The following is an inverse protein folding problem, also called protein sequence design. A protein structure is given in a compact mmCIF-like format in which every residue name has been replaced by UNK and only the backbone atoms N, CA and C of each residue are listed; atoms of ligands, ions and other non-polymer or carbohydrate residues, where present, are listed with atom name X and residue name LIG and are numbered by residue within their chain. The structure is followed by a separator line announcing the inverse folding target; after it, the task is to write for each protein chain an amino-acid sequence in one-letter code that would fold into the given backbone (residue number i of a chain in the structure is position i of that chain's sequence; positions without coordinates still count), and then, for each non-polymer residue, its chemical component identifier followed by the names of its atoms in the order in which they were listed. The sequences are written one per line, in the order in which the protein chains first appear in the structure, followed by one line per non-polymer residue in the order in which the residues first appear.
data_IF_526206910944
#
_entry.id   IF_526206910944
#
_cell.length_a   1.000
_cell.length_b   1.000
_cell.length_c   1.000
_cell.angle_alpha   90.00
_cell.angle_beta   90.00
_cell.angle_gamma   90.00
#
_symmetry.space_group_name_H-M   'P 1'
#
loop_
_entity.id
_entity.type
_entity.pdbx_description
1 polymer ?
#
# COMPACT_ATOMS: atom_id res chain seq x y z
N UNK A 1 17.53 -1.37 20.62
CA UNK A 1 17.45 -0.90 18.93
C UNK A 1 15.98 -0.30 19.14
N UNK A 2 15.93 0.96 18.81
CA UNK A 2 14.28 1.78 18.71
C UNK A 2 13.72 0.89 17.45
N UNK A 3 12.20 0.42 17.69
CA UNK A 3 11.64 0.29 16.75
C UNK A 3 10.33 1.48 16.17
N UNK A 4 10.41 1.73 14.86
CA UNK A 4 9.70 3.06 14.11
C UNK A 4 8.17 2.25 13.71
N UNK A 5 6.94 2.99 14.56
CA UNK A 5 6.01 2.15 13.51
C UNK A 5 5.28 3.44 13.13
N UNK A 6 5.29 3.44 11.62
CA UNK A 6 4.47 4.04 11.17
C UNK A 6 2.89 3.85 10.58
N UNK A 7 1.75 4.44 11.14
CA UNK A 7 0.62 4.49 10.71
C UNK A 7 -0.24 5.76 10.43
N UNK A 8 -0.63 5.19 9.04
CA UNK A 8 -1.35 5.67 7.94
C UNK A 8 -2.65 5.41 8.85
N UNK A 9 -3.95 6.30 8.86
CA UNK A 9 -5.73 6.30 9.22
C UNK A 9 -6.24 7.33 8.34
N UNK A 10 -6.81 6.33 7.22
CA UNK A 10 -7.69 6.96 5.84
C UNK A 10 -8.47 8.16 6.50
N UNK A 11 -9.24 9.06 5.81
CA UNK A 11 -10.04 9.98 6.00
C UNK A 11 -10.05 10.84 7.57
N UNK A 12 -8.98 10.47 7.88
CA UNK A 12 -8.59 11.15 9.39
C UNK A 12 -8.32 12.61 9.47
N UNK A 13 -9.15 13.77 9.66
CA UNK A 13 -8.86 14.95 9.52
C UNK A 13 -8.74 15.43 10.97
N UNK A 14 -8.05 16.54 10.68
CA UNK A 14 -7.43 17.04 12.06
C UNK A 14 -8.72 17.84 13.18
N UNK A 15 -9.70 18.34 12.48
CA UNK A 15 -11.06 19.00 12.85
C UNK A 15 -11.90 17.59 13.76
N UNK A 16 -11.52 16.39 13.55
CA UNK A 16 -12.05 15.21 13.87
C UNK A 16 -11.00 14.94 15.27
N UNK A 17 -10.21 15.25 15.26
CA UNK A 17 -9.41 14.94 16.26
C UNK A 17 -9.51 15.90 17.81
N UNK A 18 -9.70 16.90 17.03
CA UNK A 18 -10.14 18.20 18.08
C UNK A 18 -11.52 17.91 18.81
N UNK A 19 -12.49 18.04 18.01
CA UNK A 19 -13.76 17.22 18.70
C UNK A 19 -14.16 16.15 19.34
N UNK A 20 -12.74 15.04 19.28
CA UNK A 20 -12.95 13.58 20.18
C UNK A 20 -11.91 13.84 20.80
N UNK A 21 -11.13 14.81 21.13
CA UNK A 21 -10.80 15.62 22.49
C UNK A 21 -11.50 15.75 23.36
N UNK A 22 -12.12 17.48 23.36
CA UNK A 22 -13.24 17.92 23.89
C UNK A 22 -14.21 17.05 24.06
N UNK A 23 -14.44 16.11 23.62
CA UNK A 23 -15.83 15.40 23.79
C UNK A 23 -14.81 14.38 24.85
N UNK A 24 -13.53 14.17 25.46
CA UNK A 24 -12.88 13.12 26.25
C UNK A 24 -13.12 11.98 26.06
N UNK A 25 -13.17 11.78 24.43
CA UNK A 25 -13.24 10.03 23.44
C UNK A 25 -12.27 9.74 22.83
N UNK A 26 -10.59 10.46 22.46
CA UNK A 26 -9.92 10.43 22.27
C UNK A 26 -8.53 10.22 23.13
N UNK A 27 -8.30 9.96 24.28
CA UNK A 27 -7.37 10.09 25.78
C UNK A 27 -5.82 9.38 24.58
N UNK A 28 -5.52 8.69 23.61
CA UNK A 28 -4.81 8.39 23.54
C UNK A 28 -4.15 9.06 22.12
N UNK A 29 -4.84 9.82 21.80
CA UNK A 29 -4.49 11.05 20.67
C UNK A 29 -3.78 11.91 21.68
N UNK A 30 -4.89 12.59 22.75
CA UNK A 30 -4.33 13.19 23.65
C UNK A 30 -3.01 12.92 24.27
N UNK A 31 -2.76 11.71 24.55
CA UNK A 31 -1.21 11.41 25.60
C UNK A 31 -0.35 11.43 24.41
N UNK A 32 -0.66 11.10 23.09
CA UNK A 32 0.57 11.39 22.22
C UNK A 32 0.73 12.99 21.39
N UNK A 33 -0.01 13.79 21.77
CA UNK A 33 0.12 15.38 21.49
C UNK A 33 0.94 16.18 22.81
N UNK A 34 0.50 15.55 24.28
CA UNK A 34 1.14 15.74 25.16
C UNK A 34 2.76 15.80 24.96
N UNK A 35 2.58 14.31 25.05
CA UNK A 35 4.48 13.57 24.86
C UNK A 35 4.80 13.56 23.36
N UNK A 36 4.71 14.09 22.72
CA UNK A 36 5.06 13.96 21.52
C UNK A 36 4.59 15.37 20.54
N UNK A 37 4.36 15.84 19.00
CA UNK A 37 4.87 16.51 18.21
C UNK A 37 3.70 16.41 17.50
N UNK A 38 2.66 17.45 17.44
CA UNK A 38 0.97 17.48 16.56
C UNK A 38 1.58 18.74 15.66
N UNK A 39 1.15 18.22 14.43
CA UNK A 39 1.23 19.19 13.07
C UNK A 39 -0.11 19.14 12.76
N UNK A 40 -0.69 20.11 12.66
CA UNK A 40 -2.56 20.23 12.38
C UNK A 40 -2.25 20.72 10.72
N UNK A 41 -1.31 21.08 10.05
CA UNK A 41 -0.98 21.91 8.80
C UNK A 41 -0.54 21.11 8.05
N UNK A 42 -0.73 19.76 7.71
CA UNK A 42 0.18 18.34 6.84
C UNK A 42 -0.77 19.32 5.69
N UNK A 43 0.23 18.70 4.42
CA UNK A 43 -0.38 18.99 3.13
C UNK A 43 0.18 17.71 2.47
N UNK A 44 -1.06 17.52 2.25
CA UNK A 44 -0.51 16.11 1.28
C UNK A 44 -0.25 16.22 -0.08
N UNK A 45 -0.14 15.39 -0.63
CA UNK A 45 -0.10 15.29 -2.24
C UNK A 45 -1.25 15.14 -3.34
N UNK A 46 -0.81 15.83 -4.27
CA UNK A 46 -2.85 15.94 -5.38
C UNK A 46 -2.16 14.78 -6.68
N UNK A 47 -3.27 14.33 -6.92
CA UNK A 47 -4.54 13.88 -6.62
C UNK A 47 -4.69 13.44 -5.20
N UNK A 48 -5.66 13.78 -4.49
CA UNK A 48 -5.61 13.45 -2.61
C UNK A 48 -6.53 11.95 -3.18
N UNK A 49 -6.21 11.31 -3.38
CA UNK A 49 -6.36 10.10 -3.49
C UNK A 49 -5.95 8.78 -2.58
N UNK A 50 -6.31 7.99 -2.12
CA UNK A 50 -5.85 7.02 -1.22
C UNK A 50 -4.21 6.06 -1.66
N UNK A 51 -4.86 5.40 -2.76
CA UNK A 51 -3.60 4.74 -3.46
C UNK A 51 -2.46 5.48 -4.36
N UNK A 52 -2.71 6.89 -4.54
CA UNK A 52 -1.47 8.32 -5.33
C UNK A 52 -1.17 8.63 -3.75
N UNK A 53 -1.91 8.99 -3.02
CA UNK A 53 -1.17 9.61 -1.43
C UNK A 53 0.02 8.08 -0.76
N UNK A 54 -0.10 7.04 -0.45
CA UNK A 54 0.49 5.45 -0.34
C UNK A 54 1.57 5.51 -1.46
N UNK A 55 1.60 5.97 -2.82
CA UNK A 55 2.78 6.18 -3.21
C UNK A 55 3.24 7.09 -3.09
N UNK A 56 2.86 8.03 -2.58
CA UNK A 56 4.12 8.98 -2.06
C UNK A 56 4.30 8.88 -0.97
N UNK A 57 3.94 8.65 0.19
CA UNK A 57 4.21 8.07 1.34
C UNK A 57 5.31 7.02 1.43
N UNK A 58 5.40 6.28 0.27
CA UNK A 58 6.05 4.95 0.48
C UNK A 58 7.71 5.44 -0.60
N UNK A 59 7.58 6.47 -1.35
CA UNK A 59 8.80 6.64 -2.46
C UNK A 59 8.98 8.30 -2.01
N UNK A 60 8.50 8.77 -1.23
CA UNK A 60 8.77 10.32 -1.09
C UNK A 60 8.76 11.16 -2.25
N UNK A 61 7.89 10.57 -3.13
CA UNK A 61 7.79 11.52 -4.86
C UNK A 61 6.60 11.98 -4.98
N UNK A 62 6.28 12.81 -5.60
CA UNK A 62 4.83 13.50 -6.22
C UNK A 62 4.18 12.30 -7.05
N UNK A 63 2.94 12.15 -7.67
CA UNK A 63 2.29 11.64 -8.64
C UNK A 63 2.88 11.66 -10.50
N UNK A 64 3.72 12.29 -10.43
CA UNK A 64 5.03 13.45 -11.56
C UNK A 64 5.88 12.48 -11.54
N UNK A 65 6.43 11.69 -10.44
CA UNK A 65 7.68 11.18 -10.65
C UNK A 65 7.09 9.51 -10.22
N UNK A 66 6.09 9.19 -9.26
CA UNK A 66 6.19 7.44 -8.74
C UNK A 66 4.92 7.60 -9.91
N UNK A 67 4.31 8.27 -10.65
CA UNK A 67 3.43 7.58 -12.25
C UNK A 67 2.05 7.05 -11.93
N UNK A 68 2.25 6.95 -10.51
CA UNK A 68 0.50 6.55 -10.13
C UNK A 68 -0.03 7.34 -9.53
N UNK A 69 -1.40 8.22 -10.55
CA UNK A 69 -2.09 9.53 -10.40
C UNK A 69 -3.77 8.66 -9.49
N UNK A 70 -3.95 7.29 -9.31
CA UNK A 70 -5.13 7.40 -8.21
C UNK A 70 -5.47 5.80 -8.79
N UNK A 71 -6.82 5.69 -8.42
CA UNK A 71 -7.50 4.49 -8.66
C UNK A 71 -7.68 4.04 -9.46
N UNK A 72 -8.65 5.26 -10.68
CA UNK A 72 -8.86 4.68 -11.79
C UNK A 72 -8.34 5.65 -12.85
N UNK A 73 -7.54 5.33 -13.96
CA UNK A 73 -7.10 6.26 -14.88
C UNK A 73 -6.68 5.45 -16.04
N UNK A 74 -6.49 6.37 -17.36
CA UNK A 74 -6.08 6.19 -18.41
C UNK A 74 -4.49 5.97 -18.83
N UNK A 75 -4.20 4.64 -18.87
CA UNK A 75 -2.72 4.00 -19.54
C UNK A 75 -2.99 4.32 -20.94
N UNK A 76 -1.60 5.84 -21.75
CA UNK A 76 -1.50 5.75 -22.67
C UNK A 76 -0.49 5.35 -23.04
N UNK A 77 0.34 4.21 -22.34
CA UNK A 77 0.86 3.21 -23.12
C UNK A 77 0.31 2.14 -23.01
N UNK A 78 -0.25 1.29 -22.64
CA UNK A 78 -0.97 0.61 -22.28
C UNK A 78 -2.56 0.30 -23.12
N UNK A 79 -2.73 1.74 -23.63
CA UNK A 79 -4.07 1.96 -24.37
C UNK A 79 -5.36 1.82 -23.77
N UNK A 80 -5.27 1.47 -22.21
CA UNK A 80 -6.39 1.08 -21.79
C UNK A 80 -6.74 1.83 -20.07
N UNK A 81 -8.11 1.30 -20.05
CA UNK A 81 -8.15 2.29 -18.63
C UNK A 81 -7.36 1.10 -17.23
N UNK A 82 -6.91 2.11 -16.33
CA UNK A 82 -6.35 0.95 -15.33
C UNK A 82 -7.27 1.18 -14.13
N UNK A 83 -7.15 0.14 -13.43
CA UNK A 83 -8.64 0.02 -11.73
C UNK A 83 -7.83 -0.70 -11.01
N UNK A 84 -7.36 -0.13 -9.66
CA UNK A 84 -6.76 -0.47 -8.66
C UNK A 84 -7.94 -0.79 -7.84
N UNK A 85 -9.24 -0.55 -7.82
CA UNK A 85 -10.26 -0.89 -6.87
C UNK A 85 -11.84 0.16 -7.14
N UNK A 86 -12.44 0.19 -8.10
CA UNK A 86 -13.54 0.37 -8.34
C UNK A 86 -14.47 -1.12 -7.45
N UNK A 87 -15.40 -0.73 -7.30
CA UNK A 87 -16.15 -1.53 -5.77
C UNK A 87 -16.61 -2.90 -6.48
N UNK A 88 -16.63 -4.09 -5.17
CA UNK A 88 -16.75 -5.36 -5.45
C UNK A 88 -18.08 -5.22 -7.16
N UNK A 89 -18.66 -4.62 -8.02
CA UNK A 89 -19.93 -4.58 -8.50
C UNK A 89 -19.36 -4.90 -9.94
N UNK A 90 -18.05 -4.33 -9.95
CA UNK A 90 -18.02 -3.70 -11.17
C UNK A 90 -16.44 -4.82 -10.87
N UNK A 91 -15.97 -5.55 -10.15
CA UNK A 91 -14.99 -6.87 -10.19
C UNK A 91 -15.60 -7.97 -10.52
N UNK A 92 -17.28 -8.02 -10.40
CA UNK A 92 -17.89 -9.17 -10.43
C UNK A 92 -18.24 -9.14 -11.82
N UNK A 93 -17.95 -7.80 -12.19
CA UNK A 93 -18.84 -8.09 -14.21
C UNK A 93 -17.56 -7.85 -14.80
N UNK A 94 -16.69 -7.52 -14.64
CA UNK A 94 -15.18 -7.24 -15.86
C UNK A 94 -14.09 -8.29 -16.01
N UNK A 95 -14.25 -9.70 -14.41
CA UNK A 95 -13.45 -10.63 -14.70
C UNK A 95 -12.56 -10.17 -13.32
N UNK A 96 -12.46 -10.59 -12.08
CA UNK A 96 -11.56 -11.40 -11.47
C UNK A 96 -9.92 -11.02 -11.86
N UNK A 97 -9.40 -11.66 -12.98
CA UNK A 97 -8.17 -11.81 -13.34
C UNK A 97 -7.35 -10.84 -13.51
N UNK A 98 -8.30 -10.05 -14.29
CA UNK A 98 -7.60 -9.01 -14.91
C UNK A 98 -7.31 -7.45 -13.89
N UNK A 99 -8.26 -7.14 -13.03
CA UNK A 99 -8.26 -6.60 -11.69
C UNK A 99 -6.92 -7.17 -11.28
N UNK A 100 -6.90 -8.41 -10.24
CA UNK A 100 -5.82 -8.65 -9.69
C UNK A 100 -4.69 -8.47 -10.36
N UNK A 101 -4.42 -8.81 -11.42
CA UNK A 101 -3.34 -8.75 -11.94
C UNK A 101 -2.91 -7.01 -12.35
N UNK A 102 -3.39 -5.90 -12.93
CA UNK A 102 -3.23 -4.84 -12.72
C UNK A 102 -3.10 -3.88 -11.18
N UNK A 103 -3.61 -4.34 -10.14
CA UNK A 103 -3.83 -3.90 -8.91
C UNK A 103 -2.23 -4.44 -8.00
N UNK A 104 -2.23 -6.02 -8.27
CA UNK A 104 -1.38 -6.61 -7.61
C UNK A 104 0.38 -6.56 -7.93
N UNK A 105 -0.04 -7.12 -9.11
CA UNK A 105 1.33 -6.93 -9.99
C UNK A 105 2.03 -5.89 -10.70
N UNK A 106 1.02 -5.49 -11.71
CA UNK A 106 1.57 -4.59 -12.24
C UNK A 106 1.56 -3.41 -11.71
N UNK A 107 0.77 -3.21 -11.06
CA UNK A 107 1.06 -2.02 -9.75
C UNK A 107 2.07 -1.88 -9.21
N UNK A 108 2.80 -2.74 -8.58
CA UNK A 108 4.07 -2.90 -7.62
C UNK A 108 4.82 -3.38 -8.81
N UNK A 109 5.19 -3.65 -10.21
CA UNK A 109 6.47 -4.13 -10.97
C UNK A 109 6.14 -2.60 -12.06
N UNK A 110 5.01 -2.28 -13.04
CA UNK A 110 5.20 -1.53 -13.66
C UNK A 110 4.90 -0.15 -13.92
N UNK A 111 3.41 -0.12 -12.92
CA UNK A 111 3.02 1.10 -13.16
C UNK A 111 3.69 2.10 -11.54
N UNK A 112 3.72 1.55 -10.98
CA UNK A 112 4.85 2.51 -9.83
C UNK A 112 6.15 2.22 -10.14
N UNK A 113 6.57 3.87 -10.20
CA UNK A 113 7.80 3.87 -11.29
C UNK A 113 8.88 2.96 -10.37
N UNK A 114 9.70 1.98 -11.17
CA UNK A 114 10.64 1.25 -10.63
C UNK A 114 12.05 2.42 -10.64
N UNK A 115 12.05 3.38 -11.46
CA UNK A 115 13.84 3.78 -11.10
C UNK A 115 13.70 4.77 -9.64
N UNK A 116 12.59 4.67 -9.10
CA UNK A 116 12.82 5.85 -7.78
C UNK A 116 12.32 4.30 -6.48
N UNK A 117 12.86 3.98 -5.76
CA UNK A 117 13.13 2.98 -4.62
C UNK A 117 11.72 3.25 -3.77
N UNK A 118 11.34 2.63 -2.64
CA UNK A 118 10.41 2.32 -2.06
C UNK A 118 11.12 2.68 -0.67
N UNK A 119 10.82 3.08 0.66
CA UNK A 119 11.22 2.99 2.02
C UNK A 119 11.64 1.48 2.29
N UNK A 120 10.82 1.07 1.98
CA UNK A 120 11.11 -0.82 2.15
C UNK A 120 12.56 -1.22 1.67
N UNK A 121 12.68 -0.47 0.28
CA UNK A 121 13.89 -0.80 -0.33
C UNK A 121 14.97 -0.41 -0.05
N UNK A 122 14.77 0.91 0.57
CA UNK A 122 16.16 1.51 1.24
C UNK A 122 16.38 1.32 2.38
N UNK A 123 15.34 0.70 3.64
CA UNK A 123 15.63 0.34 4.60
C UNK A 123 16.42 -1.24 4.35
N UNK A 124 16.25 -1.94 3.38
CA UNK A 124 16.83 -3.03 3.27
C UNK A 124 18.13 -2.58 2.45
N UNK A 125 18.77 -2.10 1.81
CA UNK A 125 19.95 -1.27 1.41
C UNK A 125 20.80 -0.77 2.72
N UNK A 126 20.26 -0.11 3.47
CA UNK A 126 20.56 -0.04 4.78
C UNK A 126 20.96 -1.32 5.76
N UNK A 127 20.54 -2.58 5.41
CA UNK A 127 20.71 -3.74 6.56
C UNK A 127 19.38 -3.35 7.26
N UNK A 128 18.48 -2.40 7.24
CA UNK A 128 17.91 -2.60 8.55
C UNK A 128 16.37 -3.46 8.14
N UNK A 129 15.84 -3.76 8.84
CA UNK A 129 14.07 -4.75 8.65
C UNK A 129 13.21 -4.17 8.79
N UNK A 130 12.19 -4.14 7.94
CA UNK A 130 10.54 -3.36 7.82
C UNK A 130 9.40 -4.44 7.05
N UNK A 131 8.70 -3.98 7.38
CA UNK A 131 6.97 -4.61 7.06
C UNK A 131 5.96 -3.46 7.02
N UNK A 132 5.33 -4.27 6.46
CA UNK A 132 3.92 -3.20 6.05
C UNK A 132 2.46 -4.36 6.46
N UNK A 133 1.67 -3.40 6.56
CA UNK A 133 0.32 -4.53 6.69
C UNK A 133 -1.02 -4.36 5.75
N UNK A 134 -0.26 -3.05 4.67
CA UNK A 134 -1.21 -2.24 3.17
C UNK A 134 -1.19 -3.40 2.46
N UNK A 135 -2.18 -4.27 1.72
CA UNK A 135 -2.21 -5.22 0.87
C UNK A 135 -1.63 -4.96 -0.88
N UNK A 136 -2.09 -3.25 -0.61
CA UNK A 136 -1.88 -3.19 -2.22
C UNK A 136 -0.73 -2.78 -2.49
N UNK A 137 0.20 -1.64 -1.90
CA UNK A 137 1.50 -1.44 -2.42
C UNK A 137 2.13 -2.02 -1.23
N UNK A 138 3.36 -3.05 -1.60
CA UNK A 138 4.17 -4.18 -0.98
C UNK A 138 5.37 -4.16 -1.41
N UNK A 139 6.03 -3.32 -3.00
CA UNK A 139 7.73 -3.76 -3.69
C UNK A 139 8.22 -3.20 -2.30
N UNK A 140 9.48 -4.41 -2.06
CA UNK A 140 10.26 -4.38 -1.69
C UNK A 140 11.59 -5.38 -2.14
N UNK A 141 12.39 -5.17 -1.22
CA UNK A 141 13.52 -5.96 -1.86
C UNK A 141 13.51 -7.87 -1.69
N UNK A 142 12.75 -7.79 -1.43
CA UNK A 142 12.14 -9.22 -0.45
C UNK A 142 11.61 -10.19 -1.69
N UNK A 143 12.04 -11.32 -2.08
CA UNK A 143 10.87 -12.28 -2.97
C UNK A 143 10.36 -13.35 -1.67
N UNK A 144 9.47 -14.16 -2.79
CA UNK A 144 8.26 -14.12 -1.84
C UNK A 144 7.15 -15.41 -1.96
N UNK A 145 6.14 -15.28 -1.62
CA UNK A 145 4.84 -16.48 -1.64
C UNK A 145 3.18 -15.73 -1.50
N UNK A 146 2.10 -15.59 -1.97
CA UNK A 146 0.94 -15.08 -1.90
C UNK A 146 -0.27 -15.99 -1.92
N UNK A 147 -0.90 -16.24 -1.13
CA UNK A 147 -1.98 -17.56 -0.86
C UNK A 147 -3.04 -17.04 -0.49
N UNK A 148 -3.98 -16.80 -1.86
CA UNK A 148 -5.57 -16.42 -1.74
C UNK A 148 -6.43 -17.88 -1.35
N UNK A 149 -7.26 -17.50 -0.32
CA UNK A 149 -8.23 -18.54 -0.14
C UNK A 149 -9.49 -19.24 -0.62
N UNK A 150 -9.45 -19.18 -1.41
CA UNK A 150 -10.45 -19.49 -2.65
C UNK A 150 -9.41 -20.31 -3.74
N UNK A 151 -9.70 -21.16 -3.20
CA UNK A 151 -9.48 -22.72 -4.11
C UNK A 151 -9.98 -22.74 -5.62
N UNK A 152 -9.88 -21.55 -6.60
CA UNK A 152 -10.03 -21.80 -7.70
C UNK A 152 -8.77 -22.39 -8.48
N UNK A 153 -8.13 -23.46 -8.99
CA UNK A 153 -7.47 -24.06 -9.81
C UNK A 153 -7.31 -23.66 -11.63
N UNK A 154 -7.10 -22.27 -11.30
CA UNK A 154 -6.63 -21.74 -12.81
C UNK A 154 -5.69 -22.65 -13.34
N UNK A 155 -6.09 -23.59 -13.76
CA UNK A 155 -5.07 -24.61 -15.00
C UNK A 155 -4.45 -24.43 -16.26
N UNK A 156 -4.07 -22.41 -16.34
CA UNK A 156 -3.98 -21.83 -17.31
C UNK A 156 -2.38 -22.38 -17.98
N UNK A 157 -2.17 -23.52 -19.15
CA UNK A 157 -1.06 -23.86 -19.36
C UNK A 157 -0.02 -22.79 -20.44
N UNK A 158 0.03 -21.58 -19.85
CA UNK A 158 0.53 -20.90 -21.01
C UNK A 158 1.26 -19.57 -20.29
N UNK A 159 2.14 -19.86 -19.23
CA UNK A 159 2.92 -19.30 -18.64
C UNK A 159 4.88 -19.46 -18.30
N UNK A 160 5.60 -20.11 -19.44
CA UNK A 160 7.06 -20.27 -19.01
C UNK A 160 6.94 -19.27 -17.73
N UNK A 161 6.90 -19.38 -16.31
CA UNK A 161 7.53 -18.72 -15.20
C UNK A 161 9.17 -18.77 -15.60
N UNK A 162 9.10 -17.97 -15.33
CA UNK A 162 10.52 -17.28 -14.80
C UNK A 162 11.09 -16.64 -12.83
N UNK A 163 11.41 -17.52 -12.44
CA UNK A 163 10.93 -17.94 -10.88
C UNK A 163 11.01 -16.54 -10.32
N UNK A 164 10.02 -16.36 -10.38
CA UNK A 164 9.23 -14.42 -9.24
C UNK A 164 8.02 -15.44 -8.36
N UNK A 165 8.73 -15.36 -7.34
CA UNK A 165 7.15 -15.70 -6.41
C UNK A 165 7.34 -14.48 -5.61
N UNK A 166 5.78 -14.17 -5.45
CA UNK A 166 5.50 -12.68 -5.06
C UNK A 166 4.28 -13.16 -3.72
N UNK A 167 4.48 -12.21 -2.71
CA UNK A 167 4.08 -12.65 -0.96
C UNK A 167 3.01 -11.23 -0.61
N UNK A 168 2.75 -11.73 0.91
CA UNK A 168 2.56 -10.36 1.52
C UNK A 168 3.08 -11.22 2.96
N UNK A 169 3.59 -10.09 3.33
CA UNK A 169 4.21 -10.76 5.22
C UNK A 169 2.83 -10.26 5.72
N UNK A 170 1.89 -11.05 5.89
CA UNK A 170 1.25 -11.79 7.17
C UNK A 170 2.29 -11.74 8.55
N UNK A 171 1.91 -11.17 9.72
CA UNK A 171 3.20 -11.42 11.40
C UNK A 171 3.26 -13.00 11.23
N UNK A 172 4.79 -13.38 11.74
CA UNK A 172 4.83 -14.62 11.31
C UNK A 172 4.63 -14.88 12.89
N UNK A 173 3.69 -15.73 13.68
CA UNK A 173 3.40 -16.18 14.75
C UNK A 173 4.32 -17.09 15.50
N UNK A 174 5.36 -16.58 16.43
CA UNK A 174 6.55 -16.97 16.97
C UNK A 174 6.22 -17.04 18.34
N UNK A 175 5.36 -17.77 18.90
CA UNK A 175 5.20 -18.03 20.45
C UNK A 175 4.52 -19.54 20.41
N UNK A 176 5.06 -20.81 20.30
CA UNK A 176 5.07 -21.79 21.25
C UNK A 176 5.31 -21.47 22.41
N UNK A 177 4.62 -21.31 23.16
CA UNK A 177 4.95 -21.02 24.88
C UNK A 177 4.81 -22.53 25.57
N UNK A 178 5.38 -23.04 26.06
CA UNK A 178 5.53 -24.47 26.96
C UNK A 178 6.64 -24.09 28.10
#
# INVERSE_FOLDING_TARGET
MQHIIFICVDTLMSQSIDKGIEQNKLPTFQFLMEHGQYYRNVVTSFPTMSVSIDCTLLTGTYPDEHRVPGLVWYSTQDKKVINYGSGFWEIYKNGINQYLNDALIRMNGDHLNPQIPTIFEELNRMGLQSGSVNGLIYRGSADHQLNFLFGFICRQRYLKMSRSKVRICLPMEHSQIR
#
